data_IF_727742698231
#
_entry.id   IF_727742698231
#
_cell.length_a   1.000
_cell.length_b   1.000
_cell.length_c   1.000
_cell.angle_alpha   90.00
_cell.angle_beta   90.00
_cell.angle_gamma   90.00
#
_symmetry.space_group_name_H-M   'P 1'
#
loop_
_entity.id
_entity.type
_entity.pdbx_description
1 polymer ?
#
# COMPACT_ATOMS: atom_id res chain seq x y z
N UNK A 1 42.23 4.59 -11.44
CA UNK A 1 42.03 5.81 -11.08
C UNK A 1 40.71 6.19 -11.99
N UNK A 2 40.48 6.13 -12.75
CA UNK A 2 39.36 6.39 -13.73
C UNK A 2 38.44 4.76 -13.99
N UNK A 3 38.45 3.78 -14.45
CA UNK A 3 38.15 2.79 -14.56
C UNK A 3 37.34 2.47 -12.71
N UNK A 4 38.10 2.38 -11.72
CA UNK A 4 37.86 1.90 -10.68
C UNK A 4 36.85 3.15 -10.24
N UNK A 5 37.23 4.64 -10.42
CA UNK A 5 35.73 5.54 -10.02
C UNK A 5 34.77 5.26 -10.75
N UNK A 6 34.45 4.44 -11.83
CA UNK A 6 33.64 3.84 -12.91
C UNK A 6 32.76 2.88 -12.42
N UNK A 7 33.39 2.14 -11.58
CA UNK A 7 32.78 1.25 -11.60
C UNK A 7 32.15 1.19 -9.91
N UNK A 8 32.96 1.97 -9.12
CA UNK A 8 31.97 2.56 -8.02
C UNK A 8 30.60 3.79 -7.99
N UNK A 9 30.59 4.27 -9.43
CA UNK A 9 29.33 4.84 -9.37
C UNK A 9 28.56 3.55 -10.07
N UNK A 10 28.81 2.69 -10.63
CA UNK A 10 27.63 1.80 -11.36
C UNK A 10 27.18 1.26 -10.23
N UNK A 11 28.45 0.28 -9.33
CA UNK A 11 27.98 -0.01 -8.05
C UNK A 11 26.67 1.03 -7.28
N UNK A 12 27.29 1.79 -6.68
CA UNK A 12 26.32 2.76 -6.00
C UNK A 12 24.79 3.12 -6.86
N UNK A 13 25.17 3.54 -8.27
CA UNK A 13 24.05 3.56 -8.90
C UNK A 13 22.71 2.15 -8.79
N UNK A 14 23.37 0.92 -9.12
CA UNK A 14 22.89 -0.72 -8.88
C UNK A 14 22.10 -0.33 -7.35
N UNK A 15 22.86 -0.02 -6.79
CA UNK A 15 22.61 -0.57 -4.50
C UNK A 15 21.13 0.22 -4.88
N UNK A 16 21.28 1.83 -5.06
CA UNK A 16 20.04 2.48 -4.70
C UNK A 16 19.12 2.20 -5.52
N UNK A 17 18.81 2.28 -6.36
CA UNK A 17 17.84 1.65 -7.73
C UNK A 17 17.46 0.27 -7.34
N UNK A 18 17.89 -0.43 -6.94
CA UNK A 18 17.73 -1.91 -6.33
C UNK A 18 17.03 -1.70 -5.14
N UNK A 19 17.66 -1.21 -4.25
CA UNK A 19 17.05 -0.72 -2.69
C UNK A 19 15.29 -0.10 -2.77
N UNK A 20 15.58 0.86 -3.94
CA UNK A 20 14.26 2.14 -4.01
C UNK A 20 13.25 1.10 -4.40
N UNK A 21 13.35 0.15 -5.52
CA UNK A 21 12.95 -0.71 -6.46
C UNK A 21 12.67 -1.86 -5.53
N UNK A 22 12.85 -2.31 -4.76
CA UNK A 22 12.71 -3.53 -3.92
C UNK A 22 11.17 -2.91 -3.04
N UNK A 23 11.73 -2.03 -2.40
CA UNK A 23 10.84 -1.20 -1.32
C UNK A 23 9.51 -0.80 -1.83
N UNK A 24 9.50 -0.35 -3.16
CA UNK A 24 8.63 0.34 -4.05
C UNK A 24 7.57 -1.01 -4.56
N UNK A 25 8.65 -2.56 -4.23
CA UNK A 25 7.54 -3.79 -4.25
C UNK A 25 7.03 -3.94 -3.75
N UNK A 26 7.96 -4.46 -2.48
CA UNK A 26 7.20 -4.53 -1.17
C UNK A 26 5.74 -3.83 -0.99
N UNK A 27 5.48 -2.66 -1.68
CA UNK A 27 3.99 -1.64 -1.27
C UNK A 27 2.98 -2.52 -1.89
N UNK A 28 3.03 -2.93 -3.43
CA UNK A 28 2.06 -3.43 -3.91
C UNK A 28 1.07 -4.45 -3.39
N UNK A 29 -0.23 -4.62 -3.95
CA UNK A 29 -1.26 -5.57 -3.60
C UNK A 29 -2.27 -5.52 -4.48
N UNK A 30 -3.11 -6.45 -4.86
CA UNK A 30 -3.79 -6.82 -5.47
C UNK A 30 -5.19 -5.54 -6.74
N UNK A 31 -5.16 -4.93 -5.46
CA UNK A 31 -5.68 -3.69 -6.39
C UNK A 31 -4.97 -2.37 -6.22
N UNK A 32 -4.92 -1.41 -6.55
CA UNK A 32 -4.28 0.14 -6.76
C UNK A 32 -5.20 0.60 -5.16
N UNK A 33 -4.15 1.18 -4.48
CA UNK A 33 -4.33 1.74 -3.52
C UNK A 33 -5.30 3.09 -4.21
N UNK A 34 -6.37 4.09 -2.90
CA UNK A 34 -7.17 4.59 -3.53
C UNK A 34 -6.47 6.09 -4.07
N UNK A 35 -5.71 6.55 -3.05
CA UNK A 35 -5.12 7.66 -3.32
C UNK A 35 -3.33 7.47 -3.44
N UNK A 36 -3.12 6.15 -4.37
CA UNK A 36 -2.02 6.25 -4.17
C UNK A 36 -1.48 4.76 -4.92
N UNK A 37 -1.94 4.30 -5.94
CA UNK A 37 -2.09 3.63 -7.36
C UNK A 37 -1.53 2.13 -6.59
N UNK A 38 -0.94 2.20 -7.34
CA UNK A 38 0.60 0.63 -7.22
C UNK A 38 1.32 0.75 -6.22
N UNK A 39 0.70 1.51 -5.17
CA UNK A 39 1.99 2.25 -3.95
C UNK A 39 3.42 2.64 -4.40
N UNK A 40 4.27 2.44 -4.08
CA UNK A 40 6.09 3.02 -4.13
C UNK A 40 6.52 2.63 -5.11
N UNK A 41 5.99 1.73 -5.86
CA UNK A 41 6.28 1.20 -7.06
C UNK A 41 6.54 2.17 -8.16
N UNK A 42 5.70 2.90 -7.76
CA UNK A 42 5.42 4.42 -9.40
C UNK A 42 6.33 5.12 -8.80
N UNK A 43 6.68 5.33 -7.85
CA UNK A 43 7.53 6.20 -7.37
C UNK A 43 9.09 5.63 -7.45
N UNK A 44 9.36 4.64 -7.27
CA UNK A 44 10.40 4.03 -7.81
C UNK A 44 11.15 3.94 -9.26
N UNK A 45 9.43 3.71 -10.03
CA UNK A 45 9.93 3.73 -11.47
C UNK A 45 10.22 5.65 -12.02
N UNK A 46 9.42 6.17 -11.39
CA UNK A 46 9.94 7.77 -11.65
C UNK A 46 10.99 7.84 -11.10
N UNK A 47 11.37 8.12 -9.91
CA UNK A 47 12.71 8.53 -9.54
C UNK A 47 13.96 7.74 -10.01
N UNK A 48 13.71 6.58 -9.84
CA UNK A 48 15.21 6.01 -10.65
C UNK A 48 15.23 6.28 -11.93
N UNK A 49 14.46 6.23 -13.00
CA UNK A 49 14.79 6.58 -14.15
C UNK A 49 14.70 8.11 -14.08
N UNK A 50 14.09 8.98 -13.92
CA UNK A 50 14.87 10.28 -13.56
C UNK A 50 15.86 10.91 -13.00
N UNK A 51 16.51 9.97 -12.15
CA UNK A 51 17.81 10.15 -11.72
C UNK A 51 18.86 8.94 -11.76
N UNK A 52 18.50 8.23 -13.34
CA UNK A 52 19.13 7.16 -13.92
C UNK A 52 20.65 7.46 -13.48
N UNK A 53 21.68 6.61 -12.76
CA UNK A 53 23.45 6.49 -13.29
C UNK A 53 23.48 4.88 -13.91
N UNK A 54 25.07 4.97 -14.15
CA UNK A 54 25.52 3.45 -14.74
C UNK A 54 25.07 2.98 -13.20
N UNK A 55 24.38 1.73 -13.82
CA UNK A 55 24.26 0.02 -12.65
C UNK A 55 22.47 0.66 -12.43
N UNK A 56 21.84 1.58 -12.33
CA UNK A 56 20.54 1.77 -12.09
C UNK A 56 19.47 0.53 -12.84
N UNK A 57 19.61 0.68 -14.10
CA UNK A 57 18.76 -0.39 -14.69
C UNK A 57 18.80 -1.60 -14.46
N UNK A 58 20.16 -2.53 -14.06
CA UNK A 58 20.07 -3.47 -13.44
C UNK A 58 19.71 -3.27 -11.86
N UNK A 59 19.52 -2.59 -11.44
CA UNK A 59 19.29 -2.12 -10.06
C UNK A 59 17.80 -2.32 -10.15
N UNK A 60 16.91 -1.45 -10.88
CA UNK A 60 15.64 -1.57 -10.79
C UNK A 60 15.09 -2.63 -10.97
N UNK A 61 15.56 -3.68 -12.09
CA UNK A 61 15.09 -4.89 -12.64
C UNK A 61 15.08 -5.85 -11.37
N UNK A 62 16.39 -5.99 -10.60
CA UNK A 62 16.61 -6.77 -9.72
C UNK A 62 15.89 -6.34 -8.57
N UNK A 63 16.00 -4.97 -7.87
CA UNK A 63 14.78 -4.92 -6.94
C UNK A 63 13.30 -5.46 -7.09
N UNK A 64 13.08 -4.92 -8.33
CA UNK A 64 11.44 -5.42 -8.84
C UNK A 64 11.15 -6.89 -8.32
N UNK A 65 11.84 -7.24 -8.84
CA UNK A 65 11.92 -8.78 -8.82
C UNK A 65 11.87 -9.93 -7.70
N UNK A 66 12.97 -9.17 -7.06
CA UNK A 66 13.45 -9.57 -5.80
C UNK A 66 11.80 -9.42 -5.05
N UNK A 67 11.80 -8.05 -4.43
CA UNK A 67 10.35 -7.35 -3.84
C UNK A 67 9.36 -8.30 -4.36
N UNK A 68 9.13 -8.46 -6.11
CA UNK A 68 7.80 -9.07 -6.10
C UNK A 68 7.98 -10.40 -5.65
N UNK A 69 8.74 -11.13 -5.67
CA UNK A 69 9.69 -12.48 -5.51
C UNK A 69 9.22 -12.84 -3.81
N UNK A 70 9.26 -11.77 -2.78
CA UNK A 70 9.10 -11.70 -1.48
C UNK A 70 7.35 -11.75 -1.39
N UNK A 71 6.48 -11.14 -2.22
CA UNK A 71 5.30 -11.20 -1.53
C UNK A 71 4.70 -12.22 -2.39
N UNK A 72 4.92 -12.77 -3.30
CA UNK A 72 4.59 -14.34 -4.18
C UNK A 72 4.87 -15.47 -2.89
N UNK A 73 6.11 -15.22 -2.60
CA UNK A 73 6.47 -16.54 -1.62
C UNK A 73 5.52 -16.24 0.43
N UNK A 74 5.37 -14.85 0.10
CA UNK A 74 4.44 -14.57 1.20
C UNK A 74 2.70 -14.49 0.96
N UNK A 75 2.66 -15.03 -0.25
CA UNK A 75 1.19 -14.96 -0.81
C UNK A 75 0.18 -13.99 -0.38
N UNK A 76 1.22 -12.96 -0.60
CA UNK A 76 0.21 -11.10 -0.49
C UNK A 76 -0.23 -10.72 -1.70
N UNK A 77 0.11 -11.27 -2.90
CA UNK A 77 -0.72 -10.71 -3.96
C UNK A 77 -0.84 -12.05 -4.76
N UNK A 78 -1.84 -12.00 -5.64
CA UNK A 78 -1.68 -13.15 -6.59
C UNK A 78 -0.70 -13.68 -7.65
N UNK A 79 -0.49 -14.84 -7.96
CA UNK A 79 0.26 -14.96 -9.36
C UNK A 79 0.61 -14.22 -10.45
N UNK A 80 -0.49 -13.98 -10.98
CA UNK A 80 0.00 -13.30 -12.24
C UNK A 80 -0.83 -11.47 -12.00
N UNK A 81 -0.72 -11.27 -10.80
CA UNK A 81 -0.72 -9.72 -10.53
C UNK A 81 1.20 -9.35 -10.38
N UNK A 82 1.74 -10.47 -9.60
CA UNK A 82 2.93 -10.27 -9.30
C UNK A 82 3.85 -10.69 -10.81
N UNK A 83 3.54 -11.44 -11.78
CA UNK A 83 4.12 -11.54 -13.23
C UNK A 83 3.67 -10.48 -13.91
N UNK A 84 2.25 -9.32 -13.67
CA UNK A 84 1.98 -8.05 -14.26
C UNK A 84 2.98 -7.22 -13.68
N UNK A 85 2.92 -7.53 -12.66
CA UNK A 85 3.42 -5.97 -11.93
C UNK A 85 5.03 -5.92 -12.65
N UNK A 86 5.81 -7.04 -12.59
CA UNK A 86 7.34 -7.37 -13.26
C UNK A 86 6.97 -6.52 -14.65
N UNK A 87 6.12 -6.85 -15.35
CA UNK A 87 6.47 -6.66 -16.81
C UNK A 87 5.64 -5.18 -17.13
N UNK A 88 4.62 -4.87 -16.32
CA UNK A 88 3.81 -3.45 -16.64
C UNK A 88 5.25 -2.22 -16.22
N UNK A 89 5.52 -2.77 -14.88
CA UNK A 89 7.02 -1.71 -14.38
C UNK A 89 8.23 -1.78 -15.17
N UNK A 90 8.81 -2.99 -15.56
CA UNK A 90 9.47 -2.72 -16.36
C UNK A 90 9.35 -2.23 -17.99
N UNK A 91 8.22 -1.63 -18.56
CA UNK A 91 8.03 -1.20 -20.12
C UNK A 91 8.21 0.05 -18.99
N UNK A 92 6.93 0.57 -18.62
CA UNK A 92 6.78 1.69 -18.11
C UNK A 92 8.50 2.21 -17.75
N UNK A 93 9.29 1.82 -17.37
CA UNK A 93 10.69 2.19 -17.03
C UNK A 93 11.41 2.30 -17.79
N UNK A 94 11.80 1.68 -19.00
CA UNK A 94 12.42 1.17 -19.88
C UNK A 94 11.71 2.46 -21.09
N UNK A 95 10.24 2.77 -21.46
CA UNK A 95 9.90 3.21 -21.69
C UNK A 95 9.91 4.49 -21.88
N UNK A 96 10.05 5.53 -20.36
CA UNK A 96 10.47 6.45 -19.68
C UNK A 96 11.75 6.41 -20.23
N UNK A 97 13.12 5.49 -19.74
CA UNK A 97 14.42 5.86 -20.28
C UNK A 97 14.31 6.35 -21.78
N UNK A 98 13.87 5.80 -22.63
CA UNK A 98 14.20 6.05 -24.03
C UNK A 98 13.34 7.38 -24.04
N UNK A 99 12.09 7.48 -24.15
CA UNK A 99 11.18 8.67 -24.18
C UNK A 99 11.83 10.11 -23.65
N UNK A 100 12.07 9.85 -22.59
CA UNK A 100 12.74 11.23 -21.86
C UNK A 100 13.98 11.89 -22.67
N UNK A 101 14.89 10.96 -23.58
CA UNK A 101 15.81 12.21 -24.35
C UNK A 101 15.20 12.69 -25.56
N UNK A 102 13.54 12.59 -25.94
CA UNK A 102 13.37 12.80 -27.43
C UNK A 102 12.00 13.61 -26.38
N UNK A 103 11.33 13.73 -25.46
CA UNK A 103 10.10 14.27 -25.24
C UNK A 103 10.32 15.13 -24.10
N UNK A 104 11.01 15.04 -23.71
CA UNK A 104 11.51 15.86 -21.80
C UNK A 104 10.85 14.50 -20.88
N UNK A 105 11.02 15.53 -19.69
CA UNK A 105 11.18 14.59 -18.11
C UNK A 105 9.79 14.68 -18.16
N UNK A 106 9.09 15.67 -18.52
CA UNK A 106 7.26 15.19 -17.98
C UNK A 106 6.66 14.75 -19.21
N UNK A 107 7.06 14.92 -19.89
CA UNK A 107 6.09 14.12 -21.41
C UNK A 107 6.10 13.50 -21.36
N UNK A 108 7.52 12.44 -20.93
CA UNK A 108 8.08 10.87 -20.90
C UNK A 108 7.44 10.34 -19.83
N UNK A 109 7.37 10.89 -18.52
CA UNK A 109 6.87 10.49 -17.21
C UNK A 109 4.90 10.46 -17.21
N UNK A 110 4.56 11.31 -17.64
CA UNK A 110 3.22 11.00 -18.15
C UNK A 110 2.45 9.81 -19.26
N UNK A 111 3.50 9.80 -20.43
CA UNK A 111 3.35 8.55 -21.45
C UNK A 111 3.43 7.34 -20.49
N UNK A 112 4.61 7.11 -19.84
CA UNK A 112 4.35 5.91 -18.90
C UNK A 112 3.64 5.85 -17.83
N UNK A 113 3.21 6.83 -16.93
CA UNK A 113 1.81 6.63 -16.36
C UNK A 113 0.97 6.51 -17.45
N UNK A 114 0.52 6.75 -18.46
CA UNK A 114 -0.98 6.41 -19.28
C UNK A 114 -0.63 5.12 -19.96
N UNK A 115 0.40 4.80 -20.47
CA UNK A 115 1.00 3.36 -20.69
C UNK A 115 0.60 2.30 -19.42
N UNK A 116 1.25 2.43 -18.68
CA UNK A 116 0.84 1.80 -17.50
C UNK A 116 -0.51 1.25 -16.63
N UNK A 117 -1.28 3.38 -16.68
CA UNK A 117 -2.58 2.45 -16.65
C UNK A 117 -3.62 1.64 -17.31
N UNK A 118 -3.34 2.33 -18.58
CA UNK A 118 -3.79 1.58 -19.70
C UNK A 118 -3.52 -0.01 -19.72
N UNK A 119 -2.46 -0.57 -19.06
CA UNK A 119 -2.46 -2.44 -19.21
C UNK A 119 -2.53 -2.90 -17.98
N UNK A 120 -2.86 -1.88 -16.96
CA UNK A 120 -3.46 -2.16 -15.56
C UNK A 120 -4.50 -2.55 -16.04
N UNK A 121 -5.64 -1.69 -16.52
CA UNK A 121 -6.99 -1.53 -16.64
C UNK A 121 -7.29 -3.01 -17.76
N UNK A 122 -6.46 -3.32 -19.14
CA UNK A 122 -6.75 -4.36 -19.39
C UNK A 122 -6.37 -5.51 -19.32
N UNK A 123 -5.62 -5.82 -18.08
CA UNK A 123 -5.49 -7.03 -17.10
C UNK A 123 -6.73 -7.15 -16.78
N UNK A 124 -6.96 -6.23 -15.73
CA UNK A 124 -7.84 -5.83 -14.70
C UNK A 124 -9.63 -6.68 -15.73
N UNK A 125 -9.69 -5.87 -16.73
CA UNK A 125 -10.94 -6.59 -17.28
C UNK A 125 -10.90 -7.88 -17.87
N UNK A 126 -9.60 -7.89 -18.46
CA UNK A 126 -9.52 -9.40 -18.67
C UNK A 126 -9.34 -10.41 -17.55
N UNK A 127 -9.17 -10.12 -16.51
CA UNK A 127 -9.24 -10.99 -15.12
C UNK A 127 -10.81 -11.11 -14.87
N UNK A 128 -11.16 -9.84 -14.65
CA UNK A 128 -11.91 -9.79 -13.28
C UNK A 128 -13.54 -9.09 -13.87
N UNK A 129 -13.53 -9.13 -15.44
CA UNK A 129 -14.77 -8.76 -16.30
C UNK A 129 -14.94 -7.05 -15.57
N UNK A 130 -16.29 -6.92 -15.75
CA UNK A 130 -16.69 -6.20 -14.62
C UNK A 130 -16.22 -5.43 -13.79
N UNK A 131 -15.94 -6.14 -12.84
CA UNK A 131 -15.45 -5.87 -11.26
C UNK A 131 -13.82 -5.11 -11.73
N UNK A 132 -13.46 -5.65 -12.67
CA UNK A 132 -11.51 -4.99 -13.02
C UNK A 132 -11.52 -3.27 -12.91
N UNK A 133 -12.53 -2.75 -12.71
CA UNK A 133 -12.49 -1.11 -12.80
C UNK A 133 -11.62 -0.73 -11.46
N UNK A 134 -11.10 -1.11 -10.65
CA UNK A 134 -10.62 -0.69 -9.70
C UNK A 134 -9.13 -0.62 -9.88
N UNK A 135 -8.24 -1.07 -11.30
CA UNK A 135 -7.05 -1.46 -11.75
C UNK A 135 -7.21 0.37 -12.17
N UNK A 136 -8.09 1.01 -12.78
CA UNK A 136 -8.39 1.99 -12.89
C UNK A 136 -7.86 3.10 -11.79
N UNK A 137 -7.64 2.89 -10.51
CA UNK A 137 -7.11 3.92 -9.78
C UNK A 137 -5.34 3.63 -9.64
N UNK A 138 -4.68 2.91 -11.06
CA UNK A 138 -3.46 2.87 -10.96
C UNK A 138 -2.78 4.80 -11.22
N UNK A 139 -3.98 5.40 -12.16
CA UNK A 139 -4.29 6.84 -12.00
C UNK A 139 -3.18 7.72 -11.02
N UNK A 140 -3.47 7.41 -9.92
CA UNK A 140 -3.24 7.42 -8.84
C UNK A 140 -1.53 7.59 -8.76
N UNK A 141 -0.43 6.85 -9.13
CA UNK A 141 0.63 7.12 -9.24
C UNK A 141 1.09 7.80 -10.01
N UNK A 142 0.38 9.69 -10.61
CA UNK A 142 0.55 10.49 -10.77
C UNK A 142 1.02 11.46 -9.48
N UNK A 143 0.43 11.03 -8.38
CA UNK A 143 0.96 11.50 -7.13
C UNK A 143 2.38 11.63 -6.74
N UNK A 144 2.96 10.56 -7.36
CA UNK A 144 4.84 10.58 -7.67
C UNK A 144 5.73 11.01 -7.88
N UNK A 145 4.89 11.85 -9.44
CA UNK A 145 5.57 12.01 -10.15
C UNK A 145 6.47 13.89 -9.60
N UNK A 146 6.20 14.58 -8.76
CA UNK A 146 6.55 15.59 -8.04
C UNK A 146 7.50 15.15 -7.41
N UNK A 147 7.81 14.41 -6.52
CA UNK A 147 8.79 13.69 -5.67
C UNK A 147 9.73 13.03 -6.48
N UNK A 148 9.18 12.70 -7.05
CA UNK A 148 10.56 12.01 -7.97
C UNK A 148 10.78 13.10 -9.21
N UNK A 149 10.48 13.94 -9.31
CA UNK A 149 11.21 15.21 -10.18
C UNK A 149 11.88 16.16 -8.98
N UNK A 150 11.22 16.17 -7.60
CA UNK A 150 12.15 17.27 -6.83
C UNK A 150 13.61 16.36 -6.67
N UNK A 151 13.58 14.60 -6.64
CA UNK A 151 14.94 14.05 -6.45
C UNK A 151 15.61 14.40 -7.55
N UNK A 152 15.22 14.31 -8.83
CA UNK A 152 16.17 14.50 -9.84
C UNK A 152 16.81 15.68 -10.27
N UNK A 153 16.00 16.86 -9.58
CA UNK A 153 16.18 18.30 -9.81
C UNK A 153 17.54 18.27 -8.56
N UNK A 154 17.44 17.92 -7.71
CA UNK A 154 18.14 18.53 -6.58
C UNK A 154 19.33 17.38 -6.94
N UNK A 155 19.62 16.38 -7.44
CA UNK A 155 20.99 16.00 -8.00
C UNK A 155 21.31 16.69 -9.42
N UNK A 156 20.54 17.21 -9.70
CA UNK A 156 21.07 18.13 -11.53
C UNK A 156 21.69 19.15 -10.59
N UNK A 157 21.57 19.72 -9.56
CA UNK A 157 21.87 21.39 -9.04
C UNK A 157 23.16 21.10 -8.19
N UNK A 158 24.15 20.02 -8.74
CA UNK A 158 25.52 19.74 -7.93
C UNK A 158 25.80 20.50 -6.86
N UNK A 159 24.75 20.03 -6.00
CA UNK A 159 25.02 20.45 -3.84
C UNK A 159 26.57 19.84 -3.86
N UNK A 160 26.70 20.65 -2.32
CA UNK A 160 27.49 19.68 -1.32
C UNK A 160 26.90 18.63 -0.84
N UNK A 161 27.41 17.10 -1.30
CA UNK A 161 27.23 16.25 -0.96
C UNK A 161 26.10 15.55 0.53
N UNK A 162 26.67 16.27 1.23
CA UNK A 162 26.18 15.97 2.92
C UNK A 162 24.30 16.86 2.49
N UNK A 163 23.81 17.87 1.63
CA UNK A 163 23.24 18.67 1.78
C UNK A 163 22.21 18.14 0.30
N UNK A 164 22.45 17.69 -0.71
CA UNK A 164 22.19 16.92 -1.81
C UNK A 164 21.52 15.39 -1.07
N UNK A 165 22.42 14.52 -0.31
CA UNK A 165 21.89 13.67 0.31
C UNK A 165 20.83 13.77 1.45
N UNK A 166 21.03 15.01 1.87
CA UNK A 166 19.90 15.53 3.30
C UNK A 166 18.27 15.77 2.78
N UNK A 167 18.77 16.32 1.62
CA UNK A 167 17.11 16.88 0.68
C UNK A 167 17.00 15.79 0.15
N UNK A 168 17.65 14.88 -0.32
CA UNK A 168 17.01 13.43 -1.29
C UNK A 168 16.31 12.47 0.10
N UNK A 169 16.92 12.53 1.35
CA UNK A 169 16.43 11.65 2.18
C UNK A 169 14.98 12.30 2.20
N UNK A 170 14.79 13.46 2.80
CA UNK A 170 13.93 14.07 3.28
C UNK A 170 12.80 14.04 2.40
N UNK A 171 12.97 13.96 0.96
CA UNK A 171 11.54 13.70 -0.45
C UNK A 171 11.62 12.19 -0.12
N UNK A 172 12.53 11.48 0.28
CA UNK A 172 11.98 9.82 0.38
C UNK A 172 10.80 9.17 1.62
N UNK A 173 11.26 10.31 2.49
CA UNK A 173 11.46 10.08 3.86
C UNK A 173 9.93 10.51 3.68
N UNK A 174 9.51 11.55 3.53
CA UNK A 174 8.34 12.30 3.20
C UNK A 174 7.15 11.74 2.13
N UNK A 175 7.77 11.10 0.92
CA UNK A 175 6.78 10.29 0.31
C UNK A 175 6.58 8.98 0.87
N UNK A 176 7.46 8.63 1.33
CA UNK A 176 7.27 7.13 2.45
C UNK A 176 5.95 7.43 3.14
N UNK A 177 5.84 8.42 4.28
CA UNK A 177 5.23 8.97 5.14
C UNK A 177 3.81 9.50 5.26
N UNK A 178 4.07 9.90 4.35
CA UNK A 178 2.79 10.26 3.58
C UNK A 178 1.77 8.75 2.74
N UNK A 179 2.46 8.13 2.39
CA UNK A 179 1.86 6.74 1.57
C UNK A 179 1.52 6.13 2.69
N UNK A 180 2.25 6.19 3.89
CA UNK A 180 2.06 4.84 5.16
C UNK A 180 0.94 5.55 5.61
N UNK A 181 0.96 6.90 5.85
CA UNK A 181 -0.52 7.50 6.57
C UNK A 181 -1.81 7.43 5.78
N UNK A 182 -1.64 6.88 4.44
CA UNK A 182 -3.00 7.29 4.07
C UNK A 182 -3.01 6.06 2.69
N UNK A 183 -2.52 4.93 3.23
CA UNK A 183 -2.69 3.89 2.44
C UNK A 183 -4.12 3.08 2.92
N UNK A 184 -3.54 2.25 4.18
CA UNK A 184 -4.99 1.55 4.27
C UNK A 184 -5.72 2.66 5.31
N UNK A 185 -5.49 3.03 6.42
CA UNK A 185 -5.77 3.75 7.80
C UNK A 185 -5.14 5.55 7.35
N UNK A 186 -6.42 6.39 7.87
CA UNK A 186 -5.70 7.51 7.97
C UNK A 186 -4.89 8.10 8.73
N UNK A 187 -4.39 8.65 8.80
CA UNK A 187 -2.89 9.18 10.15
C UNK A 187 -2.87 10.42 9.73
N UNK A 188 -3.89 11.22 10.22
CA UNK A 188 -4.18 12.55 9.44
C UNK A 188 -2.46 14.04 10.07
N UNK A 189 -2.23 13.27 11.15
CA UNK A 189 -0.90 14.37 11.38
C UNK A 189 0.83 14.10 10.49
N UNK A 190 1.13 13.13 10.58
CA UNK A 190 2.31 12.51 9.69
C UNK A 190 2.09 12.66 8.19
N UNK A 191 0.70 12.65 8.00
CA UNK A 191 0.25 13.35 6.59
C UNK A 191 0.40 14.51 5.99
N UNK A 192 -0.36 15.56 6.74
CA UNK A 192 -0.21 16.91 6.53
C UNK A 192 1.03 17.41 6.73
N UNK A 193 2.42 16.77 7.91
CA UNK A 193 3.00 17.24 7.79
C UNK A 193 4.28 16.63 6.89
N UNK A 194 3.52 15.69 6.30
CA UNK A 194 4.54 15.50 5.26
C UNK A 194 4.78 15.66 3.77
N UNK A 195 2.99 16.28 3.57
CA UNK A 195 2.50 17.13 2.39
C UNK A 195 3.11 18.35 2.61
N UNK A 196 2.86 19.16 3.82
CA UNK A 196 3.51 20.29 3.97
C UNK A 196 5.23 20.47 4.06
N UNK A 197 5.93 19.42 4.20
CA UNK A 197 7.62 18.88 4.09
C UNK A 197 7.61 19.27 2.41
N UNK A 198 6.42 18.55 1.64
CA UNK A 198 7.05 18.22 0.00
C UNK A 198 6.25 19.46 -0.16
N UNK A 199 5.64 20.40 -0.08
CA UNK A 199 5.01 21.59 -0.75
C UNK A 199 6.11 22.65 -0.49
N UNK A 200 6.93 22.89 1.00
CA UNK A 200 7.64 23.47 0.98
C UNK A 200 9.38 23.42 0.58
N UNK A 201 9.43 21.94 0.50
CA UNK A 201 10.57 21.53 -0.29
C UNK A 201 10.69 21.91 -1.96
N UNK A 202 9.34 21.78 -2.42
CA UNK A 202 8.98 21.85 -3.76
C UNK A 202 9.07 22.89 -4.16
N UNK A 203 8.53 24.32 -3.19
CA UNK A 203 8.77 25.74 -3.64
C UNK A 203 9.85 25.79 -3.52
N UNK A 204 11.13 25.70 -2.37
CA UNK A 204 12.31 25.79 -2.88
C UNK A 204 13.70 24.83 -4.01
N UNK A 205 12.77 23.98 -5.14
CA UNK A 205 13.09 24.01 -5.56
C UNK A 205 12.91 24.34 -6.59
N UNK A 206 11.31 24.19 -7.11
CA UNK A 206 11.17 25.21 -7.96
C UNK A 206 11.09 26.88 -8.21
N UNK A 207 11.31 27.32 -7.29
CA UNK A 207 12.13 28.86 -7.03
C UNK A 207 13.02 29.09 -8.10
N UNK A 208 13.99 27.92 -7.88
CA UNK A 208 15.69 28.30 -7.99
C UNK A 208 15.59 27.95 -9.41
N UNK A 209 15.71 29.05 -10.26
CA UNK A 209 16.31 28.67 -11.80
C UNK A 209 17.87 28.88 -12.13
N UNK A 210 18.49 28.83 -10.86
CA UNK A 210 20.07 28.29 -11.19
C UNK A 210 20.67 27.89 -10.17
N UNK A 211 22.23 27.34 -9.67
CA UNK A 211 23.09 26.70 -8.89
C UNK A 211 22.50 27.70 -7.24
N UNK A 212 22.65 26.66 -6.52
CA UNK A 212 22.44 27.28 -5.16
C UNK A 212 23.49 28.56 -5.19
N UNK A 213 23.18 29.58 -4.82
CA UNK A 213 24.03 30.22 -4.30
C UNK A 213 24.49 29.84 -2.61
N UNK A 214 25.99 29.19 -3.08
CA UNK A 214 26.81 29.37 -1.52
C UNK A 214 27.07 30.47 -0.75
N UNK A 215 26.16 30.64 -0.73
CA UNK A 215 25.86 31.44 0.80
C UNK A 215 26.41 30.89 1.81
N UNK A 216 26.85 31.28 2.52
CA UNK A 216 27.99 30.42 4.10
C UNK A 216 26.28 30.32 4.74
N UNK A 217 26.33 29.22 4.49
CA UNK A 217 25.14 28.50 5.39
C UNK A 217 25.25 28.04 6.57
N UNK A 218 24.58 27.96 7.08
CA UNK A 218 24.97 27.79 8.88
C UNK A 218 24.87 26.41 8.69
N UNK A 219 25.95 25.44 9.79
CA UNK A 219 25.11 24.49 10.15
C UNK A 219 24.34 24.12 10.33
N UNK A 220 23.29 24.76 11.09
CA UNK A 220 21.77 24.35 11.28
C UNK A 220 21.17 23.89 9.54
N UNK A 221 21.51 24.74 8.62
CA UNK A 221 20.61 24.91 7.24
C UNK A 221 21.31 23.09 6.29
N UNK A 222 22.37 22.99 7.39
CA UNK A 222 22.59 21.39 6.84
C UNK A 222 22.21 19.68 7.35
N UNK A 223 21.91 20.29 8.70
CA UNK A 223 21.70 18.83 9.57
C UNK A 223 19.66 18.71 9.21
N UNK A 224 19.26 20.45 9.25
CA UNK A 224 17.86 20.58 9.28
C UNK A 224 17.01 19.15 8.23
N UNK A 225 17.01 19.02 6.84
CA UNK A 225 16.68 18.20 6.30
C UNK A 225 16.71 16.51 6.55
N UNK A 226 17.77 15.99 6.99
CA UNK A 226 17.79 14.76 7.54
C UNK A 226 17.07 14.77 9.28
N UNK A 227 17.25 15.66 10.07
CA UNK A 227 16.32 15.70 10.95
C UNK A 227 14.94 15.92 11.06
N UNK A 228 14.54 16.59 9.97
CA UNK A 228 13.05 17.00 9.64
C UNK A 228 12.77 15.62 9.15
N UNK A 229 13.06 14.75 8.42
CA UNK A 229 13.14 13.56 8.19
C UNK A 229 12.94 12.57 8.94
N UNK A 230 13.65 12.38 9.87
CA UNK A 230 13.84 11.77 11.06
C UNK A 230 12.37 11.61 11.95
N UNK A 231 12.26 13.10 11.89
CA UNK A 231 10.89 13.47 12.59
C UNK A 231 9.34 13.23 12.00
N UNK A 232 9.52 13.33 10.70
CA UNK A 232 8.53 12.45 9.88
C UNK A 232 8.29 11.37 10.36
N UNK A 233 9.18 10.56 10.28
CA UNK A 233 9.11 8.91 10.73
C UNK A 233 8.65 8.90 11.94
N UNK A 234 9.71 9.51 13.17
CA UNK A 234 9.13 9.12 14.21
C UNK A 234 7.59 9.59 15.11
N UNK A 235 7.22 10.67 13.93
CA UNK A 235 5.68 11.21 14.62
C UNK A 235 4.80 10.28 13.84
N UNK A 236 5.07 9.39 12.58
CA UNK A 236 4.69 8.82 12.11
C UNK A 236 4.24 7.48 13.33
N UNK A 237 5.30 6.83 13.70
CA UNK A 237 5.53 5.82 14.64
C UNK A 237 4.95 5.74 16.39
N UNK A 238 4.79 7.07 16.42
CA UNK A 238 4.16 7.67 17.48
C UNK A 238 2.71 7.79 17.45
N UNK A 239 1.87 7.79 16.27
CA UNK A 239 0.51 8.00 15.54
C UNK A 239 -0.56 7.32 16.27
N UNK A 240 -0.23 6.46 17.09
CA UNK A 240 -1.37 5.25 17.81
C UNK A 240 -1.41 4.24 16.89
N UNK A 241 -2.59 3.57 17.08
CA UNK A 241 -3.09 2.38 16.77
C UNK A 241 -2.96 2.14 15.14
N UNK A 242 -3.89 3.02 14.74
CA UNK A 242 -4.00 3.73 13.20
C UNK A 242 -2.49 3.37 12.10
N UNK A 243 -1.37 4.02 12.89
CA UNK A 243 -0.36 3.96 12.34
C UNK A 243 0.22 2.43 12.51
N UNK A 244 -0.19 1.96 13.58
CA UNK A 244 0.56 0.46 13.52
C UNK A 244 -0.34 -0.44 12.36
N UNK A 245 -1.22 -0.33 12.50
CA UNK A 245 -2.29 -1.07 11.22
C UNK A 245 -1.83 -0.92 10.00
N UNK A 246 -1.88 0.30 9.95
CA UNK A 246 -0.78 0.65 8.43
C UNK A 246 1.06 0.28 8.05
N UNK A 247 1.66 0.14 9.27
CA UNK A 247 2.40 -0.63 9.28
C UNK A 247 2.07 -1.90 8.87
N UNK A 248 1.55 -2.76 9.71
CA UNK A 248 1.20 -4.09 9.56
C UNK A 248 0.37 -4.82 8.18
N UNK A 249 -0.20 -3.33 7.73
CA UNK A 249 -0.72 -3.60 6.06
C UNK A 249 0.73 -3.53 5.28
N UNK A 250 1.42 -2.44 5.23
CA UNK A 250 2.01 -2.20 4.10
C UNK A 250 3.09 -3.02 4.47
N UNK A 251 3.73 -3.60 5.46
CA UNK A 251 4.66 -4.54 5.96
C UNK A 251 4.59 -5.77 5.52
N UNK A 252 3.27 -7.03 5.40
CA UNK A 252 2.74 -7.77 5.46
C UNK A 252 3.54 -9.01 4.42
N UNK A 253 4.64 -8.27 3.34
CA UNK A 253 5.19 -9.78 2.57
C UNK A 253 6.51 -9.81 3.59
N UNK A 254 7.19 -9.30 5.02
CA UNK A 254 7.74 -8.88 5.43
C UNK A 254 7.86 -9.52 6.80
N UNK A 255 6.33 -9.42 7.62
CA UNK A 255 5.66 -10.12 8.19
C UNK A 255 4.53 -10.75 8.23
N UNK A 256 4.62 -11.77 7.54
CA UNK A 256 3.66 -13.12 7.37
C UNK A 256 3.45 -13.55 8.52
N UNK A 257 4.02 -13.82 9.69
CA UNK A 257 4.42 -14.92 10.43
C UNK A 257 4.38 -14.14 11.83
N UNK A 258 3.20 -12.66 11.84
CA UNK A 258 3.19 -11.91 13.14
C UNK A 258 2.26 -12.65 13.85
N UNK A 259 1.33 -13.92 13.90
CA UNK A 259 0.77 -14.75 14.85
C UNK A 259 1.15 -15.79 14.31
N UNK A 260 2.49 -16.45 14.68
CA UNK A 260 2.84 -18.08 14.59
C UNK A 260 2.80 -19.20 13.55
N UNK A 261 3.48 -19.14 12.56
CA UNK A 261 4.05 -20.32 11.53
C UNK A 261 3.12 -20.33 10.26
N UNK A 262 1.87 -19.49 10.37
CA UNK A 262 0.80 -18.95 9.33
C UNK A 262 -0.03 -17.63 9.47
N UNK A 263 0.06 -16.83 8.60
CA UNK A 263 -1.03 -15.72 9.23
C UNK A 263 -2.34 -15.91 9.91
N UNK A 264 -2.75 -16.77 9.41
CA UNK A 264 -4.18 -17.16 9.55
C UNK A 264 -4.46 -17.87 11.17
N UNK A 265 -2.99 -18.48 11.73
CA UNK A 265 -3.21 -18.97 13.22
C UNK A 265 -3.90 -18.12 14.34
N UNK A 266 -4.41 -18.45 14.86
CA UNK A 266 -4.69 -18.00 16.00
C UNK A 266 -4.31 -18.75 17.32
N UNK A 267 -3.84 -18.25 18.29
CA UNK A 267 -3.19 -18.96 19.28
C UNK A 267 -3.87 -18.73 20.75
N UNK A 268 -4.32 -17.61 20.67
CA UNK A 268 -5.13 -16.53 21.78
C UNK A 268 -6.17 -17.74 22.29
N UNK A 269 -5.77 -17.98 23.44
CA UNK A 269 -7.65 -18.42 24.14
C UNK A 269 -8.00 -17.75 24.92
N UNK A 270 -8.17 -16.73 24.47
CA UNK A 270 -9.18 -15.67 25.25
C UNK A 270 -11.01 -15.89 24.54
N UNK A 271 -11.58 -15.68 25.53
CA UNK A 271 -12.72 -15.49 25.31
C UNK A 271 -13.72 -15.28 23.98
N UNK A 272 -14.53 -15.93 23.46
CA UNK A 272 -14.85 -15.46 22.35
C UNK A 272 -13.82 -15.74 20.80
N UNK A 273 -12.06 -15.66 21.04
CA UNK A 273 -11.68 -16.21 19.91
C UNK A 273 -11.53 -17.44 19.34
N UNK A 274 -11.53 -17.99 18.28
CA UNK A 274 -11.58 -19.06 18.10
C UNK A 274 -9.63 -19.64 17.81
N UNK A 275 -9.36 -20.46 18.22
CA UNK A 275 -8.39 -20.91 18.10
C UNK A 275 -8.14 -22.19 16.61
N UNK A 276 -6.65 -22.03 16.13
CA UNK A 276 -6.49 -22.88 14.93
C UNK A 276 -6.48 -22.21 13.60
N UNK A 277 -6.50 -22.40 12.70
CA UNK A 277 -6.12 -22.16 11.25
C UNK A 277 -7.76 -21.49 10.78
N UNK A 278 -7.51 -19.79 10.93
CA UNK A 278 -8.79 -19.21 10.37
C UNK A 278 -9.45 -19.18 9.09
N UNK A 279 -8.20 -19.49 8.63
CA UNK A 279 -9.10 -19.40 6.60
C UNK A 279 -9.23 -20.96 6.67
N UNK A 280 -9.77 -22.13 7.08
CA UNK A 280 -10.25 -23.36 7.56
C UNK A 280 -9.69 -24.03 5.92
N UNK A 281 -10.54 -24.53 5.31
CA UNK A 281 -10.11 -25.39 4.70
C UNK A 281 -9.53 -24.63 3.12
N UNK A 282 -9.52 -23.31 2.72
CA UNK A 282 -8.98 -22.56 1.83
C UNK A 282 -10.03 -22.79 0.53
N UNK A 283 -11.16 -22.91 0.70
CA UNK A 283 -11.99 -23.34 -0.47
C UNK A 283 -13.19 -22.46 -0.33
N UNK A 284 -14.13 -22.44 -1.21
CA UNK A 284 -15.17 -21.68 -1.68
C UNK A 284 -16.19 -22.66 -0.27
N UNK A 285 -16.61 -23.44 -0.25
CA UNK A 285 -17.29 -24.44 0.59
C UNK A 285 -16.94 -24.47 1.98
N UNK A 286 -15.83 -24.57 2.40
CA UNK A 286 -14.80 -24.90 3.39
C UNK A 286 -13.85 -23.94 4.35
N UNK A 287 -14.03 -22.48 4.14
CA UNK A 287 -13.30 -21.58 4.66
C UNK A 287 -13.42 -20.26 3.52
N UNK A 288 -12.22 -19.42 4.20
CA UNK A 288 -11.74 -18.10 3.31
C UNK A 288 -11.31 -18.32 2.00
N UNK A 289 -12.16 -18.04 0.76
CA UNK A 289 -12.13 -18.54 -0.32
C UNK A 289 -10.53 -17.58 -0.90
N UNK A 290 -9.98 -17.58 -1.46
CA UNK A 290 -8.24 -16.92 -1.85
C UNK A 290 -7.65 -16.30 -0.71
N UNK A 291 -7.20 -16.75 0.19
CA UNK A 291 -6.44 -16.15 1.32
C UNK A 291 -5.62 -15.14 0.84
N UNK A 292 -4.82 -15.40 -0.01
CA UNK A 292 -4.03 -14.50 -0.49
C UNK A 292 -4.29 -12.72 -0.72
N UNK A 293 -5.66 -13.02 -0.79
CA UNK A 293 -6.40 -11.44 -0.96
C UNK A 293 -6.50 -10.96 0.30
N UNK A 294 -6.42 -11.42 1.43
CA UNK A 294 -6.65 -10.91 2.62
C UNK A 294 -5.37 -10.52 3.66
N UNK A 295 -5.48 -9.20 4.31
CA UNK A 295 -4.16 -9.00 5.19
C UNK A 295 -4.55 -8.93 6.50
N UNK A 296 -4.17 -10.02 7.30
CA UNK A 296 -4.68 -9.92 8.46
C UNK A 296 -4.53 -8.97 9.42
N UNK A 297 -4.61 -8.52 9.94
CA UNK A 297 -5.00 -7.12 10.91
C UNK A 297 -5.10 -7.55 12.42
N UNK A 298 -5.84 -8.40 12.91
CA UNK A 298 -5.89 -9.23 14.12
C UNK A 298 -6.73 -10.33 13.65
N UNK A 299 -6.14 -11.78 14.12
CA UNK A 299 -7.10 -12.97 14.16
C UNK A 299 -7.91 -12.86 15.35
N UNK A 300 -8.52 -11.93 15.79
CA UNK A 300 -9.45 -12.05 16.71
C UNK A 300 -9.66 -10.68 17.61
N UNK A 301 -11.37 -10.03 16.93
CA UNK A 301 -11.48 -8.59 17.47
C UNK A 301 -13.20 -8.82 17.37
N UNK A 302 -13.94 -8.12 18.61
CA UNK A 302 -15.31 -8.20 18.72
C UNK A 302 -15.61 -6.89 18.64
N UNK A 303 -16.61 -6.58 17.52
CA UNK A 303 -17.23 -5.10 17.45
C UNK A 303 -18.57 -5.44 17.54
N UNK A 304 -19.14 -4.05 17.83
CA UNK A 304 -20.49 -3.71 17.65
C UNK A 304 -21.66 -2.75 16.76
N UNK A 305 -22.75 -3.07 15.94
CA UNK A 305 -23.04 -1.53 15.15
C UNK A 305 -24.28 -2.03 14.79
N UNK A 306 -24.96 -1.09 14.00
CA UNK A 306 -26.27 -1.95 13.26
C UNK A 306 -26.16 -2.45 12.17
N UNK A 307 -26.76 -3.51 11.40
CA UNK A 307 -26.89 -3.75 10.58
C UNK A 307 -27.27 -2.51 9.33
N UNK A 308 -27.25 -2.34 8.62
CA UNK A 308 -27.07 -1.76 7.46
C UNK A 308 -27.60 -2.10 6.28
N UNK A 309 -26.91 -3.37 5.73
CA UNK A 309 -27.20 -3.92 4.14
C UNK A 309 -26.51 -5.77 4.63
N UNK A 310 -27.54 -6.50 3.70
CA UNK A 310 -27.10 -7.86 3.70
C UNK A 310 -26.76 -8.47 2.27
N UNK A 311 -25.38 -8.56 2.14
CA UNK A 311 -25.29 -8.88 0.61
C UNK A 311 -24.99 -10.63 0.24
N UNK A 312 -24.80 -10.78 -0.74
CA UNK A 312 -26.31 -10.38 -1.68
C UNK A 312 -27.79 -10.59 -0.92
N UNK A 313 -28.68 -9.85 -1.51
CA UNK A 313 -29.69 -9.62 -0.82
C UNK A 313 -30.69 -10.89 -0.92
N UNK A 314 -30.24 -11.92 -1.36
CA UNK A 314 -31.19 -13.07 -1.48
C UNK A 314 -29.81 -14.35 -1.74
N UNK A 315 -29.66 -14.90 -0.71
CA UNK A 315 -28.37 -16.18 -0.84
C UNK A 315 -26.75 -15.21 -0.63
N UNK A 316 -26.31 -16.37 -0.56
CA UNK A 316 -24.65 -16.05 -0.48
C UNK A 316 -24.04 -15.74 -1.31
N UNK A 317 -23.15 -14.87 -1.34
CA UNK A 317 -22.05 -14.43 -2.46
C UNK A 317 -21.89 -15.51 -3.54
N UNK A 318 -20.79 -14.98 -4.56
CA UNK A 318 -20.21 -16.19 -5.34
C UNK A 318 -19.58 -17.17 -4.78
N UNK A 319 -19.21 -16.60 -3.56
CA UNK A 319 -17.78 -17.60 -3.10
C UNK A 319 -18.33 -18.45 -1.85
N UNK A 320 -19.81 -18.33 -1.71
CA UNK A 320 -20.39 -18.93 -0.85
C UNK A 320 -20.58 -18.24 0.49
N UNK A 321 -19.95 -16.57 0.67
CA UNK A 321 -19.91 -16.42 2.02
C UNK A 321 -21.24 -15.37 2.45
N UNK A 322 -21.50 -15.70 3.48
CA UNK A 322 -23.07 -14.83 3.89
C UNK A 322 -22.39 -13.70 4.06
N UNK A 323 -22.65 -12.36 3.50
CA UNK A 323 -22.24 -11.31 3.79
C UNK A 323 -23.19 -9.93 4.39
N UNK A 324 -22.54 -9.19 4.68
CA UNK A 324 -23.37 -8.16 5.73
C UNK A 324 -22.39 -6.65 6.20
N UNK A 325 -23.42 -5.52 6.11
CA UNK A 325 -22.18 -4.33 6.71
C UNK A 325 -23.31 -4.01 7.67
N UNK A 326 -22.07 -3.47 8.52
CA UNK A 326 -22.56 -3.00 9.97
C UNK A 326 -22.01 -1.73 9.92
N UNK A 327 -23.12 -0.38 10.72
CA UNK A 327 -23.01 0.78 10.62
C UNK A 327 -22.24 0.60 12.25
N UNK A 328 -20.68 0.73 12.40
CA UNK A 328 -20.13 0.70 13.41
C UNK A 328 -20.44 1.52 15.16
N UNK A 329 -20.51 1.18 16.22
CA UNK A 329 -20.67 1.88 16.98
C UNK A 329 -19.77 2.59 17.30
N UNK A 330 -19.32 3.77 17.89
CA UNK A 330 -18.59 4.74 18.06
C UNK A 330 -17.07 4.17 18.45
N UNK A 331 -17.37 3.06 19.08
CA UNK A 331 -15.98 3.06 20.19
C UNK A 331 -15.27 1.73 19.25
N UNK A 332 -15.74 1.54 17.68
CA UNK A 332 -15.31 0.43 17.14
C UNK A 332 -14.74 1.05 16.03
N UNK A 333 -15.49 2.69 15.16
CA UNK A 333 -14.90 3.14 14.35
C UNK A 333 -13.23 2.74 13.89
N UNK A 334 -12.37 2.81 14.86
CA UNK A 334 -10.80 2.43 14.80
C UNK A 334 -10.58 1.20 13.67
N UNK A 335 -11.49 -0.06 13.79
CA UNK A 335 -11.45 -0.84 12.49
C UNK A 335 -11.50 -0.49 11.13
N UNK A 336 -12.59 0.83 10.60
CA UNK A 336 -12.85 1.29 9.78
C UNK A 336 -11.28 1.26 8.87
N UNK A 337 -11.55 0.84 7.51
CA UNK A 337 -9.82 1.58 6.64
C UNK A 337 -10.73 2.76 5.89
N UNK A 338 -9.39 2.85 4.91
CA UNK A 338 -9.85 4.29 4.02
C UNK A 338 -10.43 3.71 2.94
N UNK A 339 -10.85 2.53 2.39
CA UNK A 339 -11.29 1.72 1.62
C UNK A 339 -12.75 1.34 2.59
N UNK A 340 -13.15 1.52 3.49
CA UNK A 340 -14.25 1.24 4.03
C UNK A 340 -15.40 2.56 3.84
N UNK A 341 -14.51 3.73 4.37
CA UNK A 341 -15.07 4.69 4.06
C UNK A 341 -15.41 5.32 2.75
N UNK A 342 -15.17 4.73 1.48
CA UNK A 342 -15.09 5.92 0.26
C UNK A 342 -16.09 4.39 -0.38
N UNK A 343 -15.79 2.92 -0.55
CA UNK A 343 -16.05 2.25 -0.96
C UNK A 343 -17.63 1.34 -0.50
N UNK A 344 -17.60 1.74 0.84
CA UNK A 344 -18.79 1.28 1.56
C UNK A 344 -19.53 1.99 2.47
N UNK A 345 -19.63 3.22 1.91
CA UNK A 345 -20.31 3.84 2.63
C UNK A 345 -20.26 4.30 4.04
N UNK A 346 -18.87 3.83 4.88
CA UNK A 346 -17.96 4.24 6.13
C UNK A 346 -18.83 2.73 6.89
N UNK A 347 -19.17 1.40 6.18
CA UNK A 347 -19.50 0.46 6.66
C UNK A 347 -18.47 -0.05 7.15
N UNK A 348 -18.73 -1.09 7.73
CA UNK A 348 -17.76 -2.63 8.18
C UNK A 348 -18.38 -3.47 7.56
N UNK A 349 -17.79 -4.36 6.63
CA UNK A 349 -17.71 -5.69 5.76
C UNK A 349 -17.58 -6.66 6.57
N UNK A 350 -19.11 -7.68 6.75
CA UNK A 350 -18.67 -8.60 7.62
C UNK A 350 -18.95 -10.42 6.75
N UNK A 351 -18.30 -11.01 6.42
CA UNK A 351 -18.60 -12.22 5.64
C UNK A 351 -18.39 -13.65 6.88
N UNK A 352 -19.48 -14.51 7.00
CA UNK A 352 -19.60 -15.79 7.49
C UNK A 352 -19.29 -16.42 6.48
N UNK A 353 -18.08 -17.29 6.84
CA UNK A 353 -17.61 -18.35 5.36
C UNK A 353 -18.42 -19.31 5.71
N UNK A 354 -19.24 -20.40 4.56
CA UNK A 354 -19.94 -20.98 4.21
C UNK A 354 -20.20 -22.44 5.46
N UNK A 355 -18.67 -22.76 6.04
CA UNK A 355 -18.91 -23.76 6.93
C UNK A 355 -19.62 -23.43 8.69
N UNK A 356 -19.19 -22.24 8.67
CA UNK A 356 -19.67 -21.20 10.16
C UNK A 356 -21.48 -20.87 10.05
N UNK A 357 -22.07 -20.64 8.92
CA UNK A 357 -23.24 -20.33 8.22
C UNK A 357 -24.16 -21.28 9.48
N UNK A 358 -24.00 -22.20 9.22
CA UNK A 358 -25.01 -22.87 10.07
C UNK A 358 -25.36 -23.09 11.51
N UNK A 359 -23.92 -22.59 12.21
CA UNK A 359 -23.61 -22.46 13.71
C UNK A 359 -23.99 -21.33 13.92
N UNK A 360 -23.30 -20.07 12.90
CA UNK A 360 -23.36 -18.66 13.39
C UNK A 360 -24.82 -17.86 12.93
N UNK A 361 -25.46 -18.21 12.01
CA UNK A 361 -27.04 -17.66 11.21
C UNK A 361 -28.09 -18.82 12.07
N UNK A 362 -27.58 -19.79 12.26
CA UNK A 362 -29.21 -20.99 12.43
C UNK A 362 -30.01 -20.16 13.70
N UNK A 363 -29.19 -19.83 14.65
CA UNK A 363 -30.46 -18.89 15.33
C UNK A 363 -30.38 -17.45 15.38
N UNK A 364 -30.07 -17.00 14.33
CA UNK A 364 -29.97 -15.51 14.08
C UNK A 364 -30.92 -14.95 12.78
N UNK A 365 -32.13 -14.33 13.16
CA UNK A 365 -32.45 -13.09 11.98
C UNK A 365 -32.12 -11.88 11.80
N UNK A 366 -30.58 -12.03 10.35
CA UNK A 366 -30.33 -10.76 10.64
C UNK A 366 -31.13 -9.29 9.53
N UNK A 367 -31.31 -8.59 10.10
CA UNK A 367 -32.31 -7.82 9.13
C UNK A 367 -31.66 -6.06 9.47
N UNK A 368 -32.01 -5.43 8.64
CA UNK A 368 -31.48 -4.17 8.39
C UNK A 368 -32.24 -3.45 10.01
N UNK A 369 -31.29 -2.57 10.54
CA UNK A 369 -32.14 -2.37 11.68
C UNK A 369 -31.64 -2.84 12.91
N UNK A 370 -31.14 -4.05 13.03
CA UNK A 370 -31.09 -4.73 13.70
C UNK A 370 -29.64 -4.57 14.56
N UNK A 371 -29.13 -4.60 16.18
CA UNK A 371 -27.84 -3.95 16.62
C UNK A 371 -27.43 -5.31 16.91
N UNK A 372 -25.81 -6.02 16.37
CA UNK A 372 -24.98 -7.02 16.45
C UNK A 372 -23.76 -6.52 16.99
N UNK A 373 -23.10 -7.73 18.03
CA UNK A 373 -22.18 -8.14 18.30
C UNK A 373 -21.46 -8.78 17.23
N UNK A 374 -20.80 -8.72 16.68
CA UNK A 374 -19.89 -9.87 15.96
C UNK A 374 -18.33 -10.13 16.46
N UNK A 375 -17.84 -11.16 16.38
CA UNK A 375 -16.40 -11.45 16.70
C UNK A 375 -15.73 -12.33 15.36
N UNK A 376 -14.96 -12.13 14.66
CA UNK A 376 -14.43 -12.67 13.72
C UNK A 376 -12.27 -11.99 13.64
N UNK A 377 -12.03 -12.39 12.60
CA UNK A 377 -10.53 -12.45 12.32
C UNK A 377 -10.93 -10.76 11.50
N UNK A 378 -10.03 -9.81 11.62
CA UNK A 378 -10.19 -8.36 10.96
C UNK A 378 -8.61 -8.32 9.93
N UNK A 379 -9.40 -7.77 8.74
CA UNK A 379 -8.69 -7.98 7.65
C UNK A 379 -9.00 -6.95 6.51
N UNK A 380 -8.15 -6.62 5.57
CA UNK A 380 -7.89 -5.77 4.81
C UNK A 380 -8.38 -6.70 3.13
N UNK A 381 -9.79 -6.49 2.99
CA UNK A 381 -9.57 -6.99 1.76
C UNK A 381 -8.26 -6.12 0.12
N UNK A 382 -7.27 -6.55 -0.56
CA UNK A 382 -6.66 -5.77 -1.08
C UNK A 382 -7.13 -6.08 -2.75
N UNK A 383 -8.09 -7.33 -2.89
CA UNK A 383 -8.64 -7.41 -4.32
C UNK A 383 -9.92 -6.59 -4.25
N UNK A 384 -10.67 -6.10 -3.23
CA UNK A 384 -11.87 -5.53 -3.18
C UNK A 384 -11.48 -3.89 -2.48
N UNK A 385 -10.78 -3.63 -2.94
CA UNK A 385 -10.41 -1.54 -3.10
C UNK A 385 -9.82 -1.08 -1.19
N UNK A 386 -9.07 -2.58 -0.90
CA UNK A 386 -8.71 -2.00 0.40
C UNK A 386 -9.90 -2.09 1.68
N UNK A 387 -10.78 -2.40 1.80
CA UNK A 387 -11.93 -2.07 2.39
C UNK A 387 -11.26 -2.91 3.83
N UNK A 388 -11.85 -2.57 5.20
CA UNK A 388 -11.51 -3.19 6.04
C UNK A 388 -12.85 -4.48 6.20
N UNK A 389 -12.91 -5.83 6.99
CA UNK A 389 -13.62 -6.51 6.67
C UNK A 389 -13.57 -7.30 8.42
N UNK A 390 -14.42 -8.07 8.78
CA UNK A 390 -14.31 -9.15 9.92
C UNK A 390 -14.93 -10.33 8.89
N UNK A 391 -13.44 -11.12 8.29
CA UNK A 391 -13.41 -12.28 7.96
C UNK A 391 -12.72 -13.61 8.18
N UNK A 392 -12.88 -14.42 8.92
CA UNK A 392 -14.22 -15.08 8.77
C UNK A 392 -14.96 -14.75 9.93
N UNK A 393 -16.19 -14.45 10.17
CA UNK A 393 -17.10 -13.65 11.56
C UNK A 393 -17.42 -15.43 11.12
N UNK A 394 -17.23 -15.50 13.21
CA UNK A 394 -17.71 -16.41 13.52
C UNK A 394 -18.77 -17.08 14.72
N UNK A 395 -19.20 -15.54 15.25
CA UNK A 395 -19.67 -15.06 15.97
C UNK A 395 -20.67 -13.67 15.64
N UNK A 396 -21.92 -13.91 15.50
CA UNK A 396 -23.02 -12.77 15.38
C UNK A 396 -24.17 -13.08 16.75
N UNK A 397 -24.17 -12.15 17.33
CA UNK A 397 -25.21 -11.76 18.67
C UNK A 397 -26.35 -10.91 18.25
N UNK A 398 -27.27 -10.87 18.07
CA UNK A 398 -27.78 -9.74 18.86
C UNK A 398 -28.19 -8.94 20.14
N UNK A 399 -28.18 -7.87 19.85
CA UNK A 399 -27.83 -6.97 20.99
C UNK A 399 -28.95 -6.26 20.82
N UNK A 400 -29.42 -6.26 22.01
CA UNK A 400 -31.09 -5.96 22.65
C UNK A 400 -30.70 -4.20 22.97
#
# INVERSE_FOLDING_TARGET
>A
MAEEGARRSAFVGFLLAALLSFVGALTFGNAPYLFFGYGLSAFAVFAVALTCRPGSRLGFVVGLVLGIGVDLNAQSVFLFVGVGAIVVRGLQFFLLLRLRRRLGDLAACLVALLVGVFLAIAVGLITYGGEGIQPAFAVFDVVYLVPAWMLARIQTVRLPRTEGVGLSALVVAATLVAFASASAFLVLAPLLASLVALALLGVLVFRRRGPLPLAKRTSVDRYAPPAVAVLLLVLFLVSGPAASYSVRAVGYPLFPDSLGARQWIQTSTAAGCRVGDLAGGRTESNGVWTPSRLRVLSTCVTVSGVVEAIEPTSGPAVDGDFSFDIQLDPGYAWTLSLGSYVLNDGNLHVEVVPSDQATVLGNVTLVPGAHVQVTGAWVLDTDHGWFSEVHPAWSVVLVS
#
